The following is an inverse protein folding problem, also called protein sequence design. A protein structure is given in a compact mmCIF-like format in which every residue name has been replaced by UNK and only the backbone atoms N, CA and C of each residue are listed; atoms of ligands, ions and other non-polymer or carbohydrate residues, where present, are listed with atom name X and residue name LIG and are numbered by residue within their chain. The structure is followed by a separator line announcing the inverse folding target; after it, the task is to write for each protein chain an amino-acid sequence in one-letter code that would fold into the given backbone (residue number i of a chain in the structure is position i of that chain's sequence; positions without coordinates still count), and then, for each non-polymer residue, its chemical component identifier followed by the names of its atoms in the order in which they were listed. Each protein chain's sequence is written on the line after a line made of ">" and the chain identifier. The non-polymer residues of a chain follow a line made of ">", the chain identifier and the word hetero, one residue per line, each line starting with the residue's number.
data_IF_059443772136
#
_entry.id   IF_059443772136
#
_cell.length_a   1.000
_cell.length_b   1.000
_cell.length_c   1.000
_cell.angle_alpha   90.00
_cell.angle_beta   90.00
_cell.angle_gamma   90.00
#
_symmetry.space_group_name_H-M   'P 1'
#
loop_
_entity.id
_entity.type
_entity.pdbx_description
1 polymer ?
#
# COMPACT_ATOMS: atom_id res chain seq x y z
N UNK A 1 -39.73 -16.79 38.41
CA UNK A 1 -38.48 -15.93 38.15
C UNK A 1 -39.38 -14.66 37.33
N UNK A 2 -39.59 -13.34 38.04
CA UNK A 2 -40.32 -12.43 38.06
C UNK A 2 -39.97 -11.29 36.48
N UNK A 3 -40.82 -11.21 35.35
CA UNK A 3 -40.38 -10.83 34.69
C UNK A 3 -39.96 -9.30 34.44
N UNK A 4 -38.31 -9.27 34.49
CA UNK A 4 -38.02 -7.18 34.70
C UNK A 4 -38.59 -6.50 33.56
N UNK A 5 -39.44 -5.65 34.02
CA UNK A 5 -40.90 -4.99 32.94
C UNK A 5 -38.96 -3.71 32.18
N UNK A 6 -39.08 -4.09 31.29
CA UNK A 6 -37.94 -3.43 30.24
C UNK A 6 -38.43 -1.95 30.25
N UNK A 7 -38.65 -1.25 31.07
CA UNK A 7 -39.04 0.35 31.04
C UNK A 7 -37.62 1.24 30.64
N UNK A 8 -38.83 2.37 29.40
CA UNK A 8 -37.70 3.45 28.76
C UNK A 8 -36.33 3.92 29.61
N UNK A 9 -36.60 3.86 30.74
CA UNK A 9 -36.58 4.59 32.09
C UNK A 9 -35.15 3.51 32.33
N UNK A 10 -35.02 2.02 32.32
CA UNK A 10 -34.09 1.32 32.58
C UNK A 10 -32.87 1.27 31.21
N UNK A 11 -33.48 1.58 29.74
CA UNK A 11 -32.79 1.74 28.74
C UNK A 11 -31.91 3.09 28.72
N UNK A 12 -32.39 4.17 29.03
CA UNK A 12 -31.93 5.43 29.64
C UNK A 12 -31.05 5.78 30.40
N UNK A 13 -31.22 4.83 31.88
CA UNK A 13 -29.73 4.86 32.68
C UNK A 13 -28.61 3.82 32.20
N UNK A 14 -29.08 3.08 31.66
CA UNK A 14 -27.81 2.01 30.84
C UNK A 14 -27.16 2.74 29.93
N UNK A 15 -27.76 4.05 28.81
CA UNK A 15 -26.95 4.72 27.90
C UNK A 15 -26.24 5.38 28.56
N UNK A 16 -26.99 6.09 29.23
CA UNK A 16 -26.26 7.30 30.09
C UNK A 16 -24.97 7.17 30.82
N UNK A 17 -25.28 5.60 31.50
CA UNK A 17 -23.43 4.47 32.39
C UNK A 17 -23.14 4.17 31.04
N UNK A 18 -23.33 4.33 29.96
CA UNK A 18 -22.13 3.73 28.97
C UNK A 18 -21.47 5.30 28.78
N UNK A 19 -20.29 5.29 29.67
CA UNK A 19 -19.12 6.28 29.44
C UNK A 19 -18.58 6.18 28.44
N UNK A 20 -18.32 6.62 27.30
CA UNK A 20 -17.44 6.29 26.29
C UNK A 20 -15.72 6.18 26.40
N UNK A 21 -15.53 5.86 27.73
CA UNK A 21 -14.45 4.84 28.33
C UNK A 21 -14.31 3.50 27.62
N UNK A 22 -13.80 3.87 26.21
CA UNK A 22 -13.43 2.04 25.99
C UNK A 22 -14.15 1.97 24.65
N UNK A 23 -14.61 2.79 23.59
CA UNK A 23 -15.14 2.17 22.36
C UNK A 23 -13.39 3.27 21.70
N UNK A 24 -12.87 2.65 20.97
CA UNK A 24 -11.89 3.41 20.39
C UNK A 24 -12.88 4.24 18.83
N UNK A 25 -12.44 5.18 18.52
CA UNK A 25 -13.18 6.31 17.86
C UNK A 25 -13.55 4.69 16.59
N UNK A 26 -14.40 4.30 15.89
CA UNK A 26 -14.76 3.88 14.29
C UNK A 26 -13.17 4.02 13.77
N UNK A 27 -13.14 5.26 13.23
CA UNK A 27 -11.37 5.69 12.66
C UNK A 27 -10.69 5.81 13.81
N UNK A 28 -9.71 4.91 13.95
CA UNK A 28 -8.72 5.31 14.34
C UNK A 28 -7.48 5.75 13.12
N UNK A 29 -6.56 6.79 13.05
CA UNK A 29 -5.39 6.93 12.56
C UNK A 29 -4.22 5.91 12.90
N UNK A 30 -4.74 4.92 13.23
CA UNK A 30 -3.79 3.72 12.98
C UNK A 30 -2.96 3.80 11.74
N UNK A 31 -2.22 3.79 11.49
CA UNK A 31 -1.51 3.45 10.27
C UNK A 31 -0.80 2.16 9.93
N UNK A 32 -1.25 1.31 9.83
CA UNK A 32 -0.44 -0.19 9.22
C UNK A 32 0.42 0.01 9.02
N UNK A 33 2.01 -0.54 8.76
CA UNK A 33 2.90 -1.17 8.32
C UNK A 33 2.74 -2.48 7.80
N UNK A 34 2.27 -2.48 6.31
CA UNK A 34 2.34 -4.09 5.81
C UNK A 34 3.67 -4.14 5.23
N UNK A 35 4.43 -4.79 6.02
CA UNK A 35 5.57 -5.67 5.48
C UNK A 35 5.48 -6.84 4.20
N UNK A 36 6.18 -6.17 3.34
CA UNK A 36 5.76 -7.28 1.83
C UNK A 36 7.30 -8.35 2.02
N UNK A 37 6.76 -9.55 1.79
CA UNK A 37 8.36 -10.68 1.98
C UNK A 37 8.46 -10.50 0.22
N UNK A 38 9.61 -10.16 -0.27
CA UNK A 38 10.16 -10.24 -1.67
C UNK A 38 11.29 -11.05 -1.27
N UNK A 39 11.27 -12.61 -2.21
CA UNK A 39 12.76 -13.01 -2.36
C UNK A 39 13.22 -13.04 -3.81
N UNK A 40 14.76 -12.54 -3.65
CA UNK A 40 15.19 -12.35 -5.03
C UNK A 40 14.64 -13.67 -5.90
N UNK A 41 14.80 -14.01 -7.42
CA UNK A 41 14.48 -15.09 -8.03
C UNK A 41 15.23 -14.29 -9.42
N UNK A 42 16.55 -14.53 -10.24
CA UNK A 42 17.01 -14.78 -11.46
C UNK A 42 15.94 -15.09 -12.71
N UNK A 43 15.02 -16.34 -12.35
CA UNK A 43 14.73 -16.97 -13.07
C UNK A 43 13.56 -15.99 -13.78
N UNK A 44 12.62 -15.05 -12.90
CA UNK A 44 11.42 -14.28 -12.74
C UNK A 44 12.37 -12.87 -13.72
N UNK A 45 11.73 -12.79 -15.05
CA UNK A 45 11.53 -11.39 -15.53
C UNK A 45 11.54 -10.59 -14.75
N UNK A 46 12.68 -9.63 -15.72
CA UNK A 46 12.56 -7.98 -15.17
C UNK A 46 11.41 -7.48 -15.18
N UNK A 47 10.90 -6.46 -13.98
CA UNK A 47 9.71 -5.99 -14.15
C UNK A 47 8.33 -6.55 -13.95
N UNK A 48 8.94 -7.85 -13.16
CA UNK A 48 7.67 -8.49 -13.22
C UNK A 48 8.00 -9.49 -11.16
N UNK A 49 6.38 -9.21 -10.84
CA UNK A 49 6.32 -9.76 -9.66
C UNK A 49 5.40 -11.01 -9.83
N UNK A 50 6.11 -12.27 -9.12
CA UNK A 50 5.44 -13.63 -8.97
C UNK A 50 4.82 -13.76 -7.58
N UNK A 51 3.62 -14.65 -7.34
CA UNK A 51 3.72 -15.50 -6.23
C UNK A 51 5.00 -16.05 -5.72
N UNK A 52 5.30 -16.00 -4.60
CA UNK A 52 6.64 -17.31 -4.09
C UNK A 52 5.95 -18.50 -3.65
N UNK A 53 6.27 -19.67 -4.46
CA UNK A 53 5.43 -20.78 -4.42
C UNK A 53 6.34 -21.21 -2.76
N UNK A 54 7.19 -20.64 -2.28
CA UNK A 54 7.96 -21.29 -1.11
C UNK A 54 7.15 -20.71 0.51
N UNK A 55 7.07 -19.41 0.09
CA UNK A 55 6.33 -18.35 1.29
C UNK A 55 5.08 -17.73 0.92
N UNK A 56 4.07 -18.69 1.71
CA UNK A 56 2.89 -17.73 1.58
C UNK A 56 2.53 -16.37 1.78
N UNK A 57 1.97 -16.02 0.89
CA UNK A 57 1.74 -14.05 0.98
C UNK A 57 2.99 -13.36 0.49
N UNK A 58 3.67 -14.73 0.02
CA UNK A 58 5.04 -13.83 -0.25
C UNK A 58 4.99 -13.31 -2.09
N UNK A 59 6.62 -13.06 -2.36
CA UNK A 59 6.96 -12.94 -3.53
C UNK A 59 8.01 -13.19 -4.04
N UNK A 60 8.14 -13.52 -5.35
CA UNK A 60 9.51 -13.32 -5.69
C UNK A 60 9.57 -12.03 -7.36
N UNK A 61 10.62 -11.81 -7.47
CA UNK A 61 10.94 -10.67 -8.36
C UNK A 61 12.74 -10.94 -8.74
N UNK A 62 12.85 -10.46 -9.49
CA UNK A 62 14.54 -10.38 -9.97
C UNK A 62 14.96 -9.26 -9.55
N UNK A 63 16.08 -10.03 -8.99
CA UNK A 63 17.01 -8.97 -8.31
C UNK A 63 17.51 -7.39 -8.09
N UNK A 64 17.37 -6.93 -9.98
CA UNK A 64 17.18 -6.20 -10.09
C UNK A 64 16.34 -5.25 -10.24
N UNK A 65 15.33 -5.94 -10.20
CA UNK A 65 13.96 -5.56 -9.97
C UNK A 65 13.82 -5.07 -8.56
N UNK A 66 14.24 -5.27 -7.38
CA UNK A 66 13.98 -5.78 -6.34
C UNK A 66 14.58 -4.10 -5.76
N UNK A 67 15.95 -4.18 -5.87
CA UNK A 67 17.16 -3.01 -6.45
C UNK A 67 16.22 -1.56 -6.94
N UNK A 68 15.58 -1.67 -7.78
CA UNK A 68 14.92 -0.97 -8.43
C UNK A 68 13.85 0.21 -7.76
N UNK A 69 12.66 -0.76 -7.02
CA UNK A 69 12.08 -0.27 -6.20
C UNK A 69 12.69 1.10 -4.83
N UNK A 70 11.76 1.72 -4.74
CA UNK A 70 11.63 2.56 -3.86
C UNK A 70 11.43 1.60 -2.47
N UNK A 71 11.96 2.02 -1.36
CA UNK A 71 11.84 1.41 -0.06
C UNK A 71 9.99 1.36 0.52
N UNK A 72 9.85 2.80 0.30
CA UNK A 72 8.67 3.14 0.78
C UNK A 72 7.67 3.68 -0.33
N UNK A 73 6.57 2.54 -0.47
CA UNK A 73 5.64 2.11 -1.58
C UNK A 73 4.76 2.83 -1.38
N UNK A 74 3.94 3.05 -0.08
CA UNK A 74 2.73 3.31 0.15
C UNK A 74 2.45 3.96 0.86
N UNK A 75 2.39 4.81 1.29
CA UNK A 75 2.19 6.06 2.14
C UNK A 75 0.81 6.53 1.54
N UNK A 76 -0.25 5.51 1.81
CA UNK A 76 -1.78 5.76 2.20
C UNK A 76 -2.36 6.66 3.06
N UNK A 77 -2.29 8.14 2.53
CA UNK A 77 -3.63 8.88 2.89
C UNK A 77 -4.70 8.54 2.55
N UNK A 78 -5.98 9.26 3.81
CA UNK A 78 -7.05 9.12 3.49
C UNK A 78 -7.90 9.56 2.22
N UNK A 79 -7.13 10.29 1.29
CA UNK A 79 -7.89 10.74 0.31
C UNK A 79 -6.59 10.14 -1.23
N UNK A 80 -7.52 8.95 -1.77
CA UNK A 80 -7.63 8.77 -3.31
C UNK A 80 -7.01 9.77 -4.00
N UNK A 81 -5.97 10.65 -3.62
CA UNK A 81 -5.22 11.45 -5.39
C UNK A 81 -4.74 10.22 -6.21
N UNK A 82 -5.09 10.60 -7.59
CA UNK A 82 -4.68 10.53 -8.52
C UNK A 82 -3.81 10.93 -8.48
N UNK A 83 -2.31 10.17 -8.27
CA UNK A 83 -1.14 10.93 -8.02
C UNK A 83 -0.36 10.25 -8.97
N UNK A 84 -0.76 9.72 -10.34
CA UNK A 84 -0.04 8.88 -11.04
C UNK A 84 1.30 10.13 -11.74
N UNK A 85 2.63 9.55 -11.76
CA UNK A 85 3.52 9.98 -11.91
C UNK A 85 3.92 9.30 -13.10
N UNK A 86 3.62 9.24 -14.27
CA UNK A 86 4.14 8.71 -15.66
C UNK A 86 5.83 9.40 -16.25
N UNK A 87 6.57 8.67 -16.12
CA UNK A 87 8.01 8.49 -16.69
C UNK A 87 8.08 7.93 -18.01
N UNK A 88 8.78 8.14 -19.08
CA UNK A 88 9.19 7.53 -20.02
C UNK A 88 10.75 7.16 -20.04
N UNK A 89 11.12 6.31 -20.06
CA UNK A 89 12.32 5.74 -19.68
C UNK A 89 13.64 5.73 -20.92
N UNK A 90 14.49 6.82 -20.65
CA UNK A 90 15.07 7.37 -21.83
C UNK A 90 16.05 5.84 -22.46
N UNK A 91 16.19 4.77 -21.63
CA UNK A 91 17.08 3.59 -21.90
C UNK A 91 15.79 2.91 -22.68
N UNK A 92 15.17 2.73 -22.72
CA UNK A 92 14.55 1.42 -22.98
C UNK A 92 12.88 2.13 -23.61
N UNK A 93 12.62 2.99 -23.27
CA UNK A 93 11.30 3.91 -23.87
C UNK A 93 10.18 3.23 -23.43
N UNK A 94 10.42 2.18 -22.13
CA UNK A 94 8.64 2.11 -21.61
C UNK A 94 8.24 2.91 -20.37
N UNK A 95 7.20 3.12 -20.19
CA UNK A 95 6.13 4.08 -19.38
C UNK A 95 6.16 3.31 -17.92
N UNK A 96 6.69 4.39 -16.82
CA UNK A 96 6.24 3.24 -15.77
C UNK A 96 6.16 4.80 -14.55
N UNK A 97 5.43 4.38 -13.48
CA UNK A 97 4.69 5.37 -12.70
C UNK A 97 6.13 5.38 -11.67
N UNK A 98 7.13 6.61 -11.96
CA UNK A 98 7.84 6.82 -11.16
C UNK A 98 7.64 7.38 -9.64
N UNK A 99 6.65 6.88 -9.44
CA UNK A 99 5.83 6.97 -7.78
C UNK A 99 7.00 5.47 -6.80
N UNK A 100 6.78 4.52 -7.98
CA UNK A 100 7.23 3.34 -7.48
C UNK A 100 8.89 2.96 -7.28
N UNK A 101 9.24 3.72 -8.12
CA UNK A 101 10.88 3.59 -9.06
C UNK A 101 11.84 4.47 -8.24
N UNK A 102 12.96 3.82 -8.46
CA UNK A 102 14.18 4.53 -8.31
C UNK A 102 15.09 4.60 -9.78
N UNK A 103 15.03 3.70 -10.14
CA UNK A 103 15.43 3.16 -11.29
C UNK A 103 14.57 2.73 -12.15
N UNK A 104 14.50 2.71 -13.27
CA UNK A 104 13.81 2.01 -14.25
C UNK A 104 14.52 -0.26 -14.17
N UNK A 105 12.70 -0.35 -13.75
CA UNK A 105 13.16 -2.10 -13.58
C UNK A 105 13.15 -2.66 -14.72
N UNK A 106 13.32 -2.39 -15.81
CA UNK A 106 13.58 -3.00 -17.58
C UNK A 106 14.79 -2.80 -17.65
N UNK A 107 15.75 -2.03 -17.60
CA UNK A 107 17.15 -1.46 -18.03
C UNK A 107 17.79 -0.86 -16.69
N UNK A 108 17.10 -1.00 -15.79
CA UNK A 108 18.71 -0.29 -14.44
C UNK A 108 19.25 0.93 -14.29
N UNK A 109 18.44 1.68 -15.57
CA UNK A 109 18.49 3.23 -15.58
C UNK A 109 18.02 3.88 -15.06
N UNK A 110 18.88 5.03 -14.18
CA UNK A 110 18.64 5.83 -13.01
C UNK A 110 17.05 7.03 -13.34
N UNK A 111 15.98 7.39 -12.51
CA UNK A 111 15.02 7.87 -13.00
C UNK A 111 15.43 9.18 -12.73
N UNK A 112 15.62 10.36 -13.09
CA UNK A 112 16.10 11.64 -13.04
C UNK A 112 15.24 12.34 -11.68
N UNK A 113 15.75 13.37 -10.86
CA UNK A 113 14.66 13.93 -9.74
C UNK A 113 13.52 14.71 -10.67
N UNK A 114 14.04 15.28 -11.49
CA UNK A 114 13.22 15.90 -12.06
C UNK A 114 13.07 15.73 -14.01
N UNK A 115 11.84 15.58 -14.39
CA UNK A 115 11.45 15.03 -15.63
C UNK A 115 10.31 15.49 -16.08
N UNK A 116 9.83 15.89 -17.27
CA UNK A 116 8.44 16.14 -17.70
C UNK A 116 7.70 14.76 -17.70
N UNK A 117 6.69 14.92 -16.85
CA UNK A 117 6.06 13.73 -17.05
C UNK A 117 5.34 13.43 -18.29
N UNK A 118 5.17 11.72 -18.97
CA UNK A 118 4.80 11.45 -19.70
C UNK A 118 3.17 11.68 -20.31
N UNK A 119 3.39 12.20 -21.36
CA UNK A 119 1.16 12.51 -21.48
C UNK A 119 0.96 11.37 -22.90
N UNK A 120 0.16 10.91 -22.42
CA UNK A 120 -0.18 9.73 -23.84
C UNK A 120 -0.40 10.82 -24.79
N UNK A 121 -0.24 10.09 -25.79
CA UNK A 121 -0.87 11.31 -27.13
C UNK A 121 -2.41 10.45 -27.48
#
# INVERSE_FOLDING_TARGET
>A
MKKKDLNSEYFHKKIMGATWEGVKPFYSDEHEDIQIKIRPNKDVPQAIFKPDPIIPGGWIAHPDTIKSMKKELLIGGTEFIDTEVLYQCIGCNKVLDAQFWIHCPYCTKSIPDKFEPYQSK
#
